data_IF_691232654897
#
_entry.id   IF_691232654897
#
_cell.length_a   1.000
_cell.length_b   1.000
_cell.length_c   1.000
_cell.angle_alpha   90.00
_cell.angle_beta   90.00
_cell.angle_gamma   90.00
#
_symmetry.space_group_name_H-M   'P 1'
#
loop_
_entity.id
_entity.type
_entity.pdbx_description
1 polymer ?
#
# COMPACT_ATOMS: atom_id res chain seq x y z
N UNK A 1 -25.05 2.44 26.85
CA UNK A 1 -24.24 3.36 25.99
C UNK A 1 -23.18 2.23 25.35
N UNK A 2 -23.41 1.65 23.82
CA UNK A 2 -22.42 0.66 23.22
C UNK A 2 -21.26 1.05 23.58
N UNK A 3 -20.16 0.48 23.77
CA UNK A 3 -18.77 0.42 23.71
C UNK A 3 -17.95 1.52 22.90
N UNK A 4 -18.42 2.08 21.77
CA UNK A 4 -17.90 2.57 20.51
C UNK A 4 -16.74 4.16 20.88
N UNK A 5 -16.79 4.45 22.10
CA UNK A 5 -16.26 5.50 22.31
C UNK A 5 -14.96 5.43 23.05
N UNK A 6 -14.30 4.23 23.03
CA UNK A 6 -13.27 4.05 23.90
C UNK A 6 -12.00 3.70 22.75
N UNK A 7 -12.20 3.52 21.76
CA UNK A 7 -10.95 3.35 21.03
C UNK A 7 -10.37 4.39 20.32
N UNK A 8 -8.83 4.40 19.69
CA UNK A 8 -7.83 5.34 19.31
C UNK A 8 -8.65 4.86 17.20
N UNK A 9 -8.82 6.24 16.84
CA UNK A 9 -9.11 6.12 15.45
C UNK A 9 -8.24 5.48 14.75
N UNK A 10 -7.93 4.84 13.86
CA UNK A 10 -6.90 4.46 13.09
C UNK A 10 -6.17 4.86 11.86
N UNK A 11 -7.71 5.82 11.35
CA UNK A 11 -7.68 6.43 10.01
C UNK A 11 -6.48 6.87 9.63
N UNK A 12 -5.99 8.11 10.80
CA UNK A 12 -4.53 8.56 10.32
C UNK A 12 -3.00 7.77 10.35
N UNK A 13 -3.52 6.25 10.89
CA UNK A 13 -2.24 5.92 10.55
C UNK A 13 -2.06 5.48 8.84
N UNK A 14 -3.72 4.85 8.72
CA UNK A 14 -3.30 4.32 7.90
C UNK A 14 -3.49 5.49 6.21
N UNK A 15 -3.55 6.85 6.53
CA UNK A 15 -3.51 7.61 5.55
C UNK A 15 -2.47 8.15 5.58
N UNK A 16 -1.71 8.54 6.90
CA UNK A 16 0.12 9.09 6.87
C UNK A 16 0.65 7.30 6.05
N UNK A 17 0.67 6.30 6.02
CA UNK A 17 1.24 5.67 5.61
C UNK A 17 0.97 5.10 4.04
N UNK A 18 -0.04 5.08 3.85
CA UNK A 18 -0.82 5.91 1.91
C UNK A 18 0.05 7.15 1.74
N UNK A 19 0.43 7.70 1.89
CA UNK A 19 0.32 9.42 1.75
C UNK A 19 2.14 9.96 1.59
N UNK A 20 2.60 9.47 2.88
CA UNK A 20 4.06 9.55 2.88
C UNK A 20 4.53 8.63 1.38
N UNK A 21 4.64 7.32 1.39
CA UNK A 21 4.72 6.05 0.73
C UNK A 21 4.44 6.72 -0.64
N UNK A 22 2.83 6.89 -1.51
CA UNK A 22 3.12 7.71 -2.27
C UNK A 22 3.34 9.05 -3.36
N UNK A 23 3.97 9.57 -1.96
CA UNK A 23 4.87 10.83 -2.61
C UNK A 23 6.12 10.24 -2.41
N UNK A 24 6.58 9.48 -1.97
CA UNK A 24 8.21 9.49 -2.19
C UNK A 24 8.10 8.45 -3.45
N UNK A 25 6.97 7.68 -3.70
CA UNK A 25 7.24 7.16 -5.07
C UNK A 25 7.25 7.67 -6.05
N UNK A 26 6.19 8.95 -6.16
CA UNK A 26 5.73 9.97 -7.11
C UNK A 26 7.28 10.96 -7.58
N UNK A 27 7.83 11.56 -6.43
CA UNK A 27 8.94 11.91 -6.41
C UNK A 27 10.36 11.03 -7.54
N UNK A 28 10.02 9.59 -7.25
CA UNK A 28 11.16 8.62 -8.08
C UNK A 28 10.51 8.94 -9.68
N UNK A 29 8.97 8.66 -9.80
CA UNK A 29 8.18 9.11 -10.77
C UNK A 29 8.62 9.98 -11.74
N UNK A 30 8.84 11.27 -10.96
CA UNK A 30 9.35 13.02 -11.56
C UNK A 30 10.90 12.84 -11.67
N UNK A 31 11.34 11.56 -11.41
CA UNK A 31 12.78 11.56 -12.42
C UNK A 31 13.77 12.31 -11.31
N UNK A 32 13.41 12.66 -9.86
CA UNK A 32 14.58 13.65 -8.95
C UNK A 32 15.28 12.49 -8.28
N UNK A 33 14.98 11.39 -7.73
CA UNK A 33 15.85 10.15 -8.10
C UNK A 33 15.49 8.52 -8.54
N UNK A 34 16.71 8.28 -8.01
CA UNK A 34 16.10 6.20 -8.45
C UNK A 34 15.41 5.60 -7.42
N UNK A 35 14.77 4.99 -8.45
CA UNK A 35 14.27 3.58 -7.30
C UNK A 35 15.14 3.09 -6.61
N UNK A 36 15.01 2.81 -5.21
CA UNK A 36 15.71 2.27 -4.35
C UNK A 36 15.28 1.66 -3.21
N UNK A 37 15.85 1.62 -2.01
CA UNK A 37 15.56 1.09 -0.69
C UNK A 37 14.57 1.50 -0.18
N UNK A 38 14.82 2.62 -0.07
CA UNK A 38 13.93 3.68 1.07
C UNK A 38 12.48 3.25 -0.20
N UNK A 39 11.84 3.26 -0.92
CA UNK A 39 10.71 3.52 -1.44
C UNK A 39 10.24 2.31 -0.64
N UNK A 40 11.01 1.36 -1.57
CA UNK A 40 10.64 -0.64 -0.93
C UNK A 40 10.18 -0.79 0.18
N UNK A 41 11.04 -0.23 1.08
CA UNK A 41 10.81 -0.35 2.76
C UNK A 41 9.52 0.63 2.85
N UNK A 42 9.61 1.76 2.60
CA UNK A 42 8.11 1.97 2.52
C UNK A 42 6.94 1.52 2.37
N UNK A 43 6.68 0.55 0.94
CA UNK A 43 5.94 0.21 0.44
C UNK A 43 5.63 -1.60 1.67
N UNK A 44 6.49 -1.79 2.02
CA UNK A 44 6.53 -3.04 3.18
C UNK A 44 5.93 -2.66 4.00
N UNK A 45 6.50 -1.42 4.80
CA UNK A 45 6.59 -1.37 6.10
C UNK A 45 5.23 -0.23 6.77
N UNK A 46 5.56 1.05 5.65
CA UNK A 46 4.37 1.86 6.02
C UNK A 46 2.97 1.84 5.64
N UNK A 47 3.48 1.59 3.66
CA UNK A 47 1.90 1.95 3.02
C UNK A 47 1.51 0.56 3.03
N UNK A 48 2.13 -0.55 2.95
CA UNK A 48 2.20 -1.68 3.09
C UNK A 48 1.46 -2.09 4.58
N UNK A 49 2.20 -2.86 5.45
CA UNK A 49 1.75 -3.40 7.23
C UNK A 49 1.19 -2.55 7.76
N UNK A 50 1.62 -1.11 8.30
CA UNK A 50 0.97 -0.09 9.03
C UNK A 50 -0.35 0.35 8.22
N UNK A 51 -0.58 0.09 7.16
CA UNK A 51 -1.95 0.54 6.46
C UNK A 51 -3.04 -0.81 6.63
N UNK A 52 -2.08 -1.75 6.65
CA UNK A 52 -3.25 -3.17 6.75
C UNK A 52 -3.50 -3.09 8.10
N UNK A 53 -2.91 -2.68 8.67
CA UNK A 53 -3.19 -2.93 10.22
C UNK A 53 -4.26 -1.57 10.78
N UNK A 54 -4.55 -0.62 10.57
CA UNK A 54 -5.04 0.81 10.27
C UNK A 54 -6.63 -0.19 9.80
N UNK A 55 -6.60 -1.11 8.87
CA UNK A 55 -7.35 -1.24 7.61
C UNK A 55 -8.23 -2.10 8.94
N UNK A 56 -7.47 -3.20 9.56
CA UNK A 56 -8.11 -4.32 10.45
C UNK A 56 -8.70 -3.87 11.30
N UNK A 57 -8.10 -2.36 12.20
CA UNK A 57 -8.77 -1.68 13.28
C UNK A 57 -9.68 -0.83 13.10
N UNK A 58 -10.00 -0.93 11.95
CA UNK A 58 -11.19 -0.12 11.35
C UNK A 58 -12.32 -1.03 11.54
N UNK A 59 -12.30 -2.24 11.34
CA UNK A 59 -13.11 -3.55 11.60
C UNK A 59 -13.83 -3.16 13.12
N UNK A 60 -13.27 -3.21 14.23
CA UNK A 60 -13.89 -2.91 15.43
C UNK A 60 -14.47 -1.83 15.80
N UNK A 61 -14.36 -0.51 14.65
CA UNK A 61 -14.91 0.81 14.37
C UNK A 61 -16.25 0.92 13.65
N UNK A 62 -16.65 -0.85 13.05
CA UNK A 62 -17.41 -0.76 12.27
C UNK A 62 -17.64 -0.16 11.01
N UNK A 63 -16.21 0.03 10.62
CA UNK A 63 -16.49 1.26 9.40
C UNK A 63 -15.69 0.45 8.10
N UNK A 64 -16.69 0.30 7.80
CA UNK A 64 -16.59 -0.73 6.18
C UNK A 64 -15.48 -0.10 5.17
N UNK A 65 -15.62 0.75 5.34
CA UNK A 65 -15.11 1.94 3.97
C UNK A 65 -13.23 2.14 4.35
N UNK A 66 -13.47 2.24 5.67
CA UNK A 66 -12.12 2.28 6.46
C UNK A 66 -11.30 0.83 6.05
N UNK A 67 -12.13 0.04 6.78
CA UNK A 67 -11.49 -1.84 6.13
C UNK A 67 -11.14 -2.20 4.98
N UNK A 68 -12.37 -2.05 4.08
CA UNK A 68 -12.00 -1.92 2.47
C UNK A 68 -11.05 -1.47 2.13
N UNK A 69 -10.46 0.36 2.55
CA UNK A 69 -10.03 0.97 1.38
C UNK A 69 -8.43 0.60 2.55
N UNK A 70 -7.88 0.82 3.49
CA UNK A 70 -7.08 0.62 4.15
C UNK A 70 -6.32 -0.72 3.87
N UNK A 71 -7.23 -1.50 4.42
CA UNK A 71 -6.57 -3.00 3.67
C UNK A 71 -6.04 -3.67 2.37
N UNK A 72 -7.26 -2.60 1.33
CA UNK A 72 -6.65 -3.35 0.22
C UNK A 72 -5.35 -2.19 -0.50
N UNK A 73 -5.68 -0.85 0.32
CA UNK A 73 -4.16 -0.19 -0.37
C UNK A 73 -2.82 -0.51 0.18
N UNK A 74 -3.61 -0.97 1.53
CA UNK A 74 -1.82 -1.80 2.45
C UNK A 74 -1.44 -2.85 1.29
N UNK A 75 -2.35 -3.56 0.65
CA UNK A 75 -1.99 -5.24 -0.21
C UNK A 75 -1.37 -4.62 -1.91
N UNK A 76 -2.32 -3.29 -1.92
CA UNK A 76 -1.57 -2.87 -3.11
C UNK A 76 0.16 -2.16 -2.63
N UNK A 77 0.19 -1.72 -1.80
CA UNK A 77 1.87 -1.56 -1.46
C UNK A 77 2.55 -2.54 -1.59
N UNK A 78 2.44 -3.74 -0.95
CA UNK A 78 2.90 -5.18 -0.94
C UNK A 78 2.84 -5.74 -2.18
N UNK A 79 1.96 -5.54 -2.92
CA UNK A 79 1.89 -6.62 -4.02
C UNK A 79 2.92 -5.96 -5.13
N UNK A 80 2.69 -4.37 -5.23
CA UNK A 80 3.88 -3.48 -6.21
C UNK A 80 5.16 -4.02 -5.64
N UNK A 81 5.95 -3.77 -4.19
CA UNK A 81 6.89 -4.17 -3.86
C UNK A 81 7.39 -5.60 -4.75
N UNK A 82 6.25 -6.47 -4.14
CA UNK A 82 6.65 -8.08 -4.73
C UNK A 82 6.97 -8.20 -6.06
N UNK A 83 5.70 -7.49 -7.03
CA UNK A 83 6.12 -7.29 -8.81
C UNK A 83 7.61 -6.83 -8.84
N UNK A 84 8.44 -5.57 -8.33
CA UNK A 84 9.90 -5.09 -8.05
C UNK A 84 10.58 -6.60 -7.82
N UNK A 85 10.36 -6.77 -6.46
CA UNK A 85 11.80 -7.65 -5.95
C UNK A 85 11.51 -9.18 -6.74
N UNK A 86 10.28 -10.09 -6.57
CA UNK A 86 10.05 -11.16 -7.25
C UNK A 86 11.27 -11.28 -8.65
N UNK A 87 11.23 -10.90 -9.30
CA UNK A 87 12.11 -10.98 -10.81
C UNK A 87 13.47 -11.44 -10.31
N UNK A 88 14.08 -10.77 -9.43
CA UNK A 88 15.52 -10.74 -9.15
C UNK A 88 15.96 -11.74 -8.14
N UNK A 89 15.09 -12.32 -7.16
CA UNK A 89 15.07 -13.02 -6.00
C UNK A 89 14.88 -14.76 -6.28
N UNK A 90 13.56 -14.85 -7.46
CA UNK A 90 13.42 -16.08 -7.76
C UNK A 90 13.65 -16.39 -9.03
N UNK A 91 14.66 -17.66 -9.13
CA UNK A 91 14.66 -17.85 -10.66
C UNK A 91 13.50 -18.08 -11.17
N UNK A 92 13.68 -17.95 -13.04
CA UNK A 92 12.86 -18.20 -13.69
C UNK A 92 11.50 -17.52 -13.54
N UNK A 93 11.50 -16.74 -12.89
CA UNK A 93 9.95 -15.65 -12.74
C UNK A 93 10.82 -14.13 -13.65
N UNK A 94 9.31 -13.51 -14.72
CA UNK A 94 9.82 -12.57 -15.17
C UNK A 94 9.64 -11.28 -14.68
N UNK A 95 10.00 -9.87 -14.83
CA UNK A 95 9.63 -8.53 -14.67
C UNK A 95 8.20 -8.68 -15.49
N UNK A 96 6.89 -7.95 -14.86
CA UNK A 96 5.89 -8.14 -15.79
C UNK A 96 6.04 -7.02 -16.57
N UNK A 97 5.62 -7.05 -17.67
CA UNK A 97 5.65 -6.74 -19.36
C UNK A 97 5.33 -5.02 -19.24
N UNK A 98 5.14 -4.26 -19.69
CA UNK A 98 4.33 -2.70 -19.86
C UNK A 98 2.81 -3.43 -19.93
N UNK A 99 2.51 -3.36 -20.18
CA UNK A 99 0.80 -3.97 -20.80
C UNK A 99 0.49 -4.67 -18.93
N UNK A 100 1.02 -5.54 -18.71
CA UNK A 100 0.55 -6.01 -18.02
C UNK A 100 0.66 -5.44 -16.04
N UNK A 101 1.85 -4.34 -16.17
CA UNK A 101 1.32 -3.28 -15.21
C UNK A 101 0.70 -2.40 -15.55
N UNK A 102 0.63 -1.98 -16.88
CA UNK A 102 -0.40 -1.01 -16.87
C UNK A 102 -2.21 -1.66 -16.62
N UNK A 103 -2.09 -2.58 -16.54
CA UNK A 103 -3.78 -3.33 -16.23
C UNK A 103 -3.78 -3.43 -14.94
N UNK A 104 -2.53 -4.10 -13.97
CA UNK A 104 -2.73 -3.97 -12.83
C UNK A 104 -2.97 -2.68 -12.14
N UNK A 105 -1.93 -1.67 -12.82
CA UNK A 105 -2.68 -0.01 -12.12
C UNK A 105 -3.80 0.22 -12.51
N UNK A 106 -4.45 0.10 -13.45
CA UNK A 106 -5.57 0.64 -13.90
C UNK A 106 -6.52 0.23 -13.25
N UNK A 107 -6.42 -1.63 -12.75
CA UNK A 107 -7.64 -2.14 -12.23
C UNK A 107 -7.35 -1.69 -10.22
N UNK A 108 -6.07 -1.06 -10.26
CA UNK A 108 -6.21 -0.23 -8.59
C UNK A 108 -7.22 1.42 -8.63
N UNK A 109 -6.83 1.94 -9.75
CA UNK A 109 -7.39 3.44 -10.35
C UNK A 109 -8.93 3.12 -10.58
N UNK A 110 -9.51 1.63 -10.92
CA UNK A 110 -10.78 1.61 -11.18
C UNK A 110 -11.44 1.20 -9.52
N UNK A 111 -10.69 0.38 -8.81
CA UNK A 111 -11.10 0.75 -7.46
C UNK A 111 -11.20 1.81 -6.61
#
# INVERSE_FOLDING_TARGET
MTEKNMLANPAPLGLMGFGMTTVLLNIHNAGVYALGSMILAMGIFYGGLAQIIAGILEYRKGNTFGVTAFSSYGLFWLTLVGLIIIPNVVPGINAPSSTAMASYLFMWGLF
#
